data_IF_704054583950
#
_entry.id   IF_704054583950
#
_cell.length_a   1.000
_cell.length_b   1.000
_cell.length_c   1.000
_cell.angle_alpha   90.00
_cell.angle_beta   90.00
_cell.angle_gamma   90.00
#
_symmetry.space_group_name_H-M   'P 1'
#
loop_
_entity.id
_entity.type
_entity.pdbx_description
1 polymer ?
#
# COMPACT_ATOMS: atom_id res chain seq x y z
N UNK A 1 48.86 -4.48 13.40
CA UNK A 1 47.95 -3.68 12.63
C UNK A 1 46.53 -4.85 13.30
N UNK A 2 46.10 -3.84 14.29
CA UNK A 2 44.55 -4.35 15.19
C UNK A 2 43.39 -4.29 14.36
N UNK A 3 42.73 -5.43 14.30
CA UNK A 3 41.28 -5.28 13.24
C UNK A 3 40.40 -4.93 14.51
N UNK A 4 39.85 -3.79 14.46
CA UNK A 4 38.59 -3.63 15.79
C UNK A 4 37.19 -4.01 14.66
N UNK A 5 37.24 -5.60 15.68
CA UNK A 5 35.60 -6.05 15.38
C UNK A 5 34.62 -5.12 15.90
N UNK A 6 33.74 -4.88 15.61
CA UNK A 6 32.91 -4.08 15.73
C UNK A 6 31.82 -4.92 15.92
N UNK A 7 31.99 -5.55 17.37
CA UNK A 7 29.98 -6.16 17.56
C UNK A 7 29.34 -5.39 17.30
N UNK A 8 28.01 -5.53 16.76
CA UNK A 8 26.74 -4.91 16.74
C UNK A 8 26.29 -5.18 17.81
N UNK A 9 26.01 -4.88 19.40
CA UNK A 9 25.23 -5.41 20.16
C UNK A 9 23.68 -5.16 19.86
N UNK A 10 22.94 -6.49 19.35
CA UNK A 10 21.79 -6.39 19.37
C UNK A 10 21.68 -6.64 20.87
N UNK A 11 20.64 -5.12 21.23
CA UNK A 11 20.07 -4.68 22.66
C UNK A 11 18.51 -5.66 22.79
N UNK A 12 18.80 -6.84 23.40
CA UNK A 12 17.38 -7.49 23.76
C UNK A 12 16.60 -6.90 24.55
N UNK A 13 16.36 -5.66 24.14
CA UNK A 13 15.16 -5.29 25.33
C UNK A 13 14.12 -6.61 25.50
N UNK A 14 13.67 -6.02 26.75
CA UNK A 14 12.69 -7.45 26.90
C UNK A 14 10.97 -6.91 26.82
N UNK A 15 10.10 -7.15 25.87
CA UNK A 15 8.71 -7.79 25.70
C UNK A 15 7.83 -6.46 26.42
N UNK A 16 8.13 -5.74 25.49
CA UNK A 16 6.40 -4.79 24.93
C UNK A 16 6.28 -6.01 23.82
N UNK A 17 4.63 -5.71 23.52
CA UNK A 17 4.78 -6.63 22.34
C UNK A 17 5.17 -5.86 21.04
N UNK A 18 5.84 -6.32 20.80
CA UNK A 18 6.85 -5.58 19.79
C UNK A 18 6.01 -5.07 18.64
N UNK A 19 5.64 -3.93 18.21
CA UNK A 19 4.86 -3.41 17.84
C UNK A 19 4.55 -4.02 16.08
N UNK A 20 3.80 -5.27 15.97
CA UNK A 20 3.60 -5.88 14.99
C UNK A 20 2.77 -4.78 13.98
N UNK A 21 3.91 -4.53 12.93
CA UNK A 21 3.48 -4.74 11.18
C UNK A 21 2.87 -5.45 10.30
N UNK A 22 1.73 -4.43 9.95
CA UNK A 22 0.46 -5.65 9.60
C UNK A 22 0.22 -5.14 8.53
N UNK A 23 -0.75 -5.57 7.47
CA UNK A 23 -0.92 -5.29 6.13
C UNK A 23 -2.46 -5.50 5.98
N UNK A 24 -3.45 -4.79 4.96
CA UNK A 24 -5.11 -4.98 4.52
C UNK A 24 -4.94 -4.75 3.31
N UNK A 25 -5.76 -5.39 2.34
CA UNK A 25 -5.75 -4.49 1.25
C UNK A 25 -7.23 -3.19 1.61
N UNK A 26 -6.74 -2.40 0.67
CA UNK A 26 -7.86 -1.28 1.04
C UNK A 26 -9.10 -1.44 0.44
N UNK A 27 -10.51 -1.43 1.35
CA UNK A 27 -11.80 -1.31 0.92
C UNK A 27 -12.55 -0.88 -0.05
N UNK A 28 -11.96 0.52 -0.52
CA UNK A 28 -11.87 0.97 -1.98
C UNK A 28 -11.79 0.20 -3.27
N UNK A 29 -10.22 -0.93 -3.02
CA UNK A 29 -10.08 -1.36 -4.26
C UNK A 29 -10.55 -2.66 -4.46
N UNK A 30 -12.07 -2.51 -4.65
CA UNK A 30 -12.65 -3.93 -3.88
C UNK A 30 -12.51 -4.92 -5.95
N UNK A 31 -11.67 -4.75 -6.89
CA UNK A 31 -11.38 -5.80 -7.80
C UNK A 31 -9.90 -6.60 -7.95
N UNK A 32 -9.51 -5.80 -6.68
CA UNK A 32 -8.00 -6.64 -5.94
C UNK A 32 -8.35 -7.50 -4.64
N UNK A 33 -8.23 -8.88 -4.33
CA UNK A 33 -8.29 -9.64 -3.34
C UNK A 33 -7.06 -10.36 -2.73
N UNK A 34 -7.04 -10.97 -1.88
CA UNK A 34 -6.01 -12.34 -1.85
C UNK A 34 -6.52 -13.45 -2.37
N UNK A 35 -5.72 -13.83 -2.93
CA UNK A 35 -5.69 -15.46 -3.42
C UNK A 35 -6.23 -16.42 -2.52
N UNK A 36 -6.92 -17.09 -2.40
CA UNK A 36 -6.85 -18.53 -1.67
C UNK A 36 -6.26 -19.43 -1.92
N UNK A 37 -5.38 -19.99 -0.56
CA UNK A 37 -4.46 -21.00 -0.72
C UNK A 37 -3.16 -20.89 -1.22
N UNK A 38 -2.98 -18.93 -1.23
CA UNK A 38 -1.43 -18.68 -0.99
C UNK A 38 -1.54 -18.20 0.13
N UNK A 39 0.28 -17.29 0.52
CA UNK A 39 0.45 -16.80 2.03
C UNK A 39 -0.79 -15.61 2.28
N UNK A 40 -0.45 -15.27 4.02
CA UNK A 40 -1.85 -14.27 4.43
C UNK A 40 -0.80 -13.19 4.85
N UNK A 41 -1.02 -11.97 4.76
CA UNK A 41 -0.47 -11.19 5.08
C UNK A 41 0.79 -10.64 5.79
N UNK A 42 0.57 -11.43 7.15
CA UNK A 42 1.69 -11.77 7.80
C UNK A 42 2.97 -12.41 7.69
N UNK A 43 3.09 -12.66 6.12
CA UNK A 43 3.99 -13.27 5.61
C UNK A 43 4.57 -12.12 4.70
N UNK A 44 4.32 -11.10 4.90
CA UNK A 44 5.24 -9.60 4.26
C UNK A 44 5.88 -8.65 4.90
N UNK A 45 6.19 -9.76 6.42
CA UNK A 45 6.89 -9.33 7.01
C UNK A 45 7.86 -9.81 7.92
N UNK A 46 7.72 -11.31 7.51
CA UNK A 46 8.06 -12.29 8.52
C UNK A 46 9.75 -12.23 8.20
N UNK A 47 10.42 -11.74 8.04
CA UNK A 47 11.79 -11.74 7.63
C UNK A 47 12.46 -12.90 6.60
N UNK A 48 11.47 -13.29 5.97
CA UNK A 48 12.03 -14.69 4.81
C UNK A 48 11.28 -14.08 3.51
N UNK A 49 12.78 -13.20 2.77
CA UNK A 49 12.48 -13.09 1.05
C UNK A 49 12.05 -14.17 0.41
N UNK A 50 12.30 -15.84 0.62
CA UNK A 50 12.08 -16.39 -0.27
C UNK A 50 13.36 -16.54 -1.26
N UNK A 51 14.15 -15.26 -1.50
CA UNK A 51 14.65 -15.54 -3.09
C UNK A 51 15.74 -16.74 -2.74
N UNK A 52 16.81 -17.64 -2.39
CA UNK A 52 17.31 -18.73 -2.55
C UNK A 52 16.41 -19.93 -2.78
N UNK A 53 15.38 -19.55 -1.90
CA UNK A 53 13.93 -20.85 -1.82
C UNK A 53 13.20 -20.88 -2.96
N UNK A 54 12.92 -19.91 -3.91
CA UNK A 54 11.97 -19.77 -4.58
C UNK A 54 11.38 -21.09 -5.71
N UNK A 55 10.37 -21.55 -5.41
CA UNK A 55 9.50 -22.69 -5.93
C UNK A 55 8.86 -22.07 -6.85
N UNK A 56 8.45 -23.44 -8.34
CA UNK A 56 7.56 -22.97 -9.09
C UNK A 56 6.15 -23.59 -8.51
N UNK A 57 5.34 -22.19 -8.85
CA UNK A 57 4.13 -22.28 -8.48
C UNK A 57 3.41 -23.36 -8.34
N UNK A 58 2.48 -23.73 -6.79
CA UNK A 58 2.09 -24.99 -7.00
C UNK A 58 2.93 -25.92 -5.81
N UNK A 59 4.13 -25.75 -5.59
CA UNK A 59 4.90 -26.20 -4.72
C UNK A 59 5.21 -25.67 -3.70
N UNK A 60 4.77 -24.09 -2.92
CA UNK A 60 5.34 -23.65 -1.96
C UNK A 60 4.16 -21.94 -2.15
N UNK A 61 3.10 -22.26 -2.32
CA UNK A 61 2.13 -21.46 -2.15
C UNK A 61 1.76 -20.42 -0.85
N UNK A 62 1.98 -21.17 -0.04
CA UNK A 62 1.72 -20.63 1.65
C UNK A 62 2.81 -19.45 2.20
N UNK A 63 3.93 -19.02 1.25
CA UNK A 63 4.80 -18.95 1.61
C UNK A 63 5.19 -17.07 0.04
N UNK A 64 4.14 -16.90 -0.18
CA UNK A 64 3.63 -16.53 -1.27
C UNK A 64 2.29 -15.67 -0.98
N UNK A 65 2.61 -14.30 -0.90
CA UNK A 65 1.15 -13.32 -0.63
C UNK A 65 0.63 -13.09 -2.47
N UNK A 66 -0.37 -13.89 -2.49
CA UNK A 66 -0.93 -13.13 -4.14
C UNK A 66 -2.00 -13.32 -4.17
N UNK A 67 -1.81 -11.65 -4.98
CA UNK A 67 -2.89 -10.44 -4.97
C UNK A 67 -3.76 -11.12 -6.23
N UNK A 68 -4.96 -11.40 -6.12
CA UNK A 68 -5.51 -11.57 -7.59
C UNK A 68 -6.64 -10.39 -8.43
N UNK A 69 -5.77 -9.81 -9.48
CA UNK A 69 -7.24 -8.74 -10.34
C UNK A 69 -7.98 -9.52 -10.88
N UNK A 70 -9.02 -9.58 -10.21
CA UNK A 70 -10.58 -9.81 -10.76
C UNK A 70 -10.72 -9.63 -12.15
N UNK A 71 -10.00 -8.74 -12.96
CA UNK A 71 -10.57 -8.12 -13.90
C UNK A 71 -9.54 -7.89 -15.40
N UNK A 72 -8.80 -9.47 -15.28
CA UNK A 72 -7.31 -9.55 -15.84
C UNK A 72 -7.75 -9.55 -17.29
N UNK A 73 -9.36 -9.62 -18.05
CA UNK A 73 -9.80 -10.05 -19.31
C UNK A 73 -10.33 -8.46 -19.49
N UNK A 74 -10.18 -7.44 -19.12
CA UNK A 74 -10.46 -6.06 -19.41
C UNK A 74 -8.94 -5.03 -19.10
N UNK A 75 -8.79 -4.54 -20.71
CA UNK A 75 -7.51 -3.33 -19.93
C UNK A 75 -8.26 -2.24 -19.13
N UNK A 76 -10.01 -1.73 -19.95
CA UNK A 76 -10.79 -0.77 -19.28
C UNK A 76 -10.71 -0.73 -17.81
N UNK A 77 -10.92 -1.55 -17.22
CA UNK A 77 -10.96 -2.09 -15.85
C UNK A 77 -10.09 -1.13 -14.60
N UNK A 78 -8.78 -0.87 -14.82
CA UNK A 78 -7.72 -0.49 -14.37
C UNK A 78 -7.41 -0.86 -12.85
N UNK A 79 -7.06 -2.08 -12.72
CA UNK A 79 -7.37 -2.78 -11.67
C UNK A 79 -5.85 -2.29 -10.59
N UNK A 80 -5.77 -1.87 -9.70
CA UNK A 80 -4.84 -1.57 -8.93
C UNK A 80 -4.47 -2.17 -7.88
N UNK A 81 -3.40 -2.93 -7.14
CA UNK A 81 -3.00 -3.63 -5.78
C UNK A 81 -2.85 -2.18 -4.64
N UNK A 82 -3.86 -2.08 -3.99
CA UNK A 82 -3.69 -0.70 -2.97
C UNK A 82 -3.62 -1.61 -1.82
N UNK A 83 -2.30 -1.71 -0.93
CA UNK A 83 -2.02 -2.18 0.57
C UNK A 83 -1.90 -1.33 1.73
N UNK A 84 -3.18 -1.20 2.35
CA UNK A 84 -3.08 -0.15 3.81
C UNK A 84 -1.82 -1.09 4.41
N UNK A 85 -0.40 -0.38 5.14
CA UNK A 85 0.26 -0.83 5.82
C UNK A 85 0.26 -0.33 7.45
N UNK A 86 -0.04 -0.98 8.35
CA UNK A 86 0.50 -0.09 9.85
C UNK A 86 1.16 -0.55 10.54
N UNK A 87 2.42 0.07 10.26
CA UNK A 87 3.90 0.28 11.18
C UNK A 87 4.05 -0.12 12.90
N UNK A 88 2.95 -0.48 13.50
CA UNK A 88 2.96 -0.62 14.61
C UNK A 88 2.89 0.66 15.35
N UNK A 89 3.82 1.20 15.20
CA UNK A 89 4.27 2.77 15.72
C UNK A 89 4.44 3.84 14.72
N UNK A 90 4.78 5.10 15.18
CA UNK A 90 5.28 5.93 14.55
C UNK A 90 6.57 6.37 14.00
N UNK A 91 6.92 5.70 12.47
CA UNK A 91 8.72 5.60 12.48
C UNK A 91 9.12 6.42 11.07
N UNK A 92 10.24 6.84 11.26
CA UNK A 92 10.94 7.46 10.12
C UNK A 92 11.17 6.72 9.56
N UNK A 93 11.08 6.66 8.17
CA UNK A 93 11.78 5.34 6.88
C UNK A 93 12.73 6.35 5.72
N UNK A 94 13.61 5.84 5.70
CA UNK A 94 14.88 6.14 4.59
C UNK A 94 14.12 5.40 3.34
N UNK A 95 14.02 4.07 3.16
CA UNK A 95 13.88 3.43 2.08
C UNK A 95 12.67 1.98 2.51
N UNK A 96 12.04 1.55 1.19
CA UNK A 96 11.42 0.34 1.72
C UNK A 96 11.88 -0.82 0.07
N UNK A 97 12.13 -1.84 0.46
CA UNK A 97 12.10 -2.77 -0.50
C UNK A 97 10.92 -3.49 -0.52
N UNK A 98 10.78 -4.06 -1.70
CA UNK A 98 9.38 -4.84 -2.01
C UNK A 98 10.45 -6.61 -2.73
N UNK A 99 10.10 -7.31 -2.18
CA UNK A 99 10.79 -9.00 -2.95
C UNK A 99 9.28 -9.24 -3.56
N UNK A 100 8.90 -9.07 -4.90
CA UNK A 100 8.36 -9.72 -5.94
C UNK A 100 8.60 -10.78 -6.53
N UNK A 101 7.61 -12.03 -6.16
CA UNK A 101 7.35 -13.01 -6.84
C UNK A 101 6.96 -13.24 -8.25
N UNK A 102 7.74 -13.93 -9.28
CA UNK A 102 7.04 -13.58 -10.53
C UNK A 102 7.06 -15.10 -10.66
N UNK A 103 6.24 -15.95 -11.54
CA UNK A 103 5.55 -17.04 -11.88
C UNK A 103 5.41 -17.09 -13.09
N UNK A 104 5.85 -16.63 -14.80
CA UNK A 104 4.71 -16.24 -16.04
C UNK A 104 4.16 -17.50 -16.33
N UNK A 105 4.32 -18.59 -15.80
CA UNK A 105 3.77 -20.02 -16.24
C UNK A 105 2.36 -19.80 -15.69
N UNK A 106 1.50 -19.16 -14.84
CA UNK A 106 0.57 -18.56 -14.14
C UNK A 106 -0.09 -17.85 -13.98
N UNK A 107 0.71 -16.42 -14.81
CA UNK A 107 -0.18 -14.96 -14.93
C UNK A 107 0.51 -14.41 -13.43
N UNK A 108 1.27 -15.14 -12.74
CA UNK A 108 2.41 -14.05 -11.51
C UNK A 108 3.15 -13.30 -12.03
N UNK A 109 3.08 -11.84 -12.15
CA UNK A 109 4.09 -11.33 -12.80
C UNK A 109 3.87 -9.03 -12.76
N UNK A 110 4.22 -8.73 -13.36
CA UNK A 110 4.51 -7.29 -13.47
C UNK A 110 4.98 -6.93 -14.94
N UNK A 111 4.40 -5.72 -15.11
CA UNK A 111 4.40 -4.67 -16.63
C UNK A 111 5.55 -4.78 -17.28
N UNK A 112 5.94 -4.25 -17.92
CA UNK A 112 7.19 -3.97 -18.47
C UNK A 112 8.11 -2.32 -17.54
N UNK A 113 7.20 -1.68 -17.65
CA UNK A 113 7.55 -0.63 -16.80
C UNK A 113 6.01 -0.12 -15.96
N UNK A 114 6.21 -0.19 -14.61
CA UNK A 114 5.72 -0.71 -13.17
C UNK A 114 5.82 1.05 -12.57
N UNK A 115 4.47 1.69 -12.27
CA UNK A 115 4.62 2.30 -10.97
C UNK A 115 3.61 1.89 -9.61
N UNK A 116 4.94 2.33 -8.61
CA UNK A 116 4.12 2.41 -7.14
C UNK A 116 4.44 3.51 -6.70
N UNK A 117 2.94 3.80 -6.11
CA UNK A 117 2.72 5.48 -5.41
C UNK A 117 2.94 5.03 -3.95
N UNK A 118 3.23 5.79 -3.42
CA UNK A 118 3.52 5.91 -1.92
C UNK A 118 2.56 6.63 -1.51
N UNK A 119 1.71 6.22 -0.46
CA UNK A 119 0.65 7.86 0.70
C UNK A 119 1.06 7.76 2.00
N UNK A 120 1.09 8.46 2.67
CA UNK A 120 1.45 7.96 4.52
C UNK A 120 0.07 8.59 4.83
N UNK A 121 -0.24 8.30 6.06
CA UNK A 121 -1.25 8.71 6.71
C UNK A 121 -0.82 8.20 8.42
N UNK A 122 -1.37 9.59 9.35
CA UNK A 122 -1.41 9.39 10.76
C UNK A 122 -2.58 8.37 11.72
N UNK A 123 -3.23 8.12 10.49
CA UNK A 123 -5.12 7.96 11.22
C UNK A 123 -5.39 6.39 10.20
N UNK A 124 -4.45 6.35 9.57
CA UNK A 124 -5.02 4.66 8.51
C UNK A 124 -6.10 5.15 7.47
N UNK A 125 -6.68 6.10 7.47
CA UNK A 125 -7.72 6.37 6.72
C UNK A 125 -7.45 7.56 5.68
N UNK A 126 -6.81 8.52 5.68
CA UNK A 126 -6.85 10.03 5.27
C UNK A 126 -5.22 10.01 4.81
N UNK A 127 -4.89 9.58 3.40
CA UNK A 127 -3.69 9.31 3.00
C UNK A 127 -3.22 10.36 2.28
N UNK A 128 -2.03 11.03 2.80
CA UNK A 128 -1.42 12.06 1.88
C UNK A 128 -0.39 11.49 0.67
N UNK A 129 -0.49 11.85 -0.54
CA UNK A 129 0.96 11.38 -1.65
C UNK A 129 2.39 11.76 -1.22
N UNK A 130 3.27 10.99 -0.80
CA UNK A 130 4.52 11.22 -0.85
C UNK A 130 5.17 11.13 -1.69
N UNK A 131 5.58 10.31 -2.65
CA UNK A 131 5.81 10.04 -3.69
C UNK A 131 5.82 8.90 -4.76
N UNK A 132 6.65 8.86 -6.22
CA UNK A 132 5.81 8.21 -7.09
C UNK A 132 7.15 7.27 -7.27
N UNK A 133 7.17 6.02 -7.74
CA UNK A 133 8.31 5.19 -8.19
C UNK A 133 8.06 5.10 -9.18
N UNK A 134 8.68 4.99 -10.36
CA UNK A 134 8.62 4.36 -11.55
C UNK A 134 9.70 3.15 -11.49
N UNK A 135 9.60 2.09 -12.20
CA UNK A 135 10.69 0.91 -12.05
C UNK A 135 10.03 -0.07 -13.25
N UNK A 136 11.56 -0.69 -13.68
CA UNK A 136 11.35 -1.67 -14.33
C UNK A 136 11.18 -3.20 -14.48
N UNK A 137 10.25 -4.16 -15.24
CA UNK A 137 10.70 -5.59 -14.60
C UNK A 137 10.38 -6.15 -16.47
N UNK A 138 10.95 -7.63 -15.94
CA UNK A 138 11.18 -8.29 -17.51
C UNK A 138 10.02 -8.57 -18.19
N UNK A 139 10.11 -7.72 -19.43
CA UNK A 139 9.08 -7.68 -20.72
C UNK A 139 9.20 -9.28 -20.82
N UNK A 140 8.52 -10.29 -21.72
CA UNK A 140 8.10 -11.38 -22.39
C UNK A 140 8.23 -10.71 -23.73
N UNK A 141 9.28 -11.61 -24.49
CA UNK A 141 9.34 -11.27 -25.72
C UNK A 141 8.35 -12.63 -26.74
N UNK A 142 8.87 -12.17 -28.00
CA UNK A 142 7.91 -13.55 -28.91
C UNK A 142 8.95 -14.02 -29.23
N UNK A 143 8.69 -16.04 -29.05
CA UNK A 143 9.68 -16.75 -29.20
C UNK A 143 9.73 -16.68 -30.89
N UNK A 144 10.33 -17.86 -31.92
CA UNK A 144 10.67 -17.85 -32.79
C UNK A 144 9.59 -18.22 -33.86
N UNK A 145 8.48 -18.93 -33.01
CA UNK A 145 7.31 -19.51 -33.23
C UNK A 145 6.15 -18.78 -33.50
N UNK A 146 6.27 -17.54 -33.22
CA UNK A 146 5.68 -16.27 -32.50
C UNK A 146 4.67 -16.37 -31.41
N UNK A 147 4.51 -17.50 -30.37
CA UNK A 147 4.27 -17.56 -28.71
C UNK A 147 5.07 -16.81 -27.56
N UNK A 148 4.49 -16.83 -26.90
CA UNK A 148 5.32 -15.94 -25.65
C UNK A 148 6.42 -16.76 -25.40
N UNK A 149 7.66 -15.98 -25.63
CA UNK A 149 8.80 -16.77 -24.97
C UNK A 149 9.41 -16.56 -23.16
N UNK A 150 8.71 -17.95 -23.20
CA UNK A 150 8.50 -19.04 -21.39
C UNK A 150 9.77 -19.19 -21.07
N UNK A 151 11.13 -19.17 -22.21
CA UNK A 151 12.44 -19.79 -21.82
C UNK A 151 13.25 -18.87 -21.31
N UNK A 152 13.01 -17.61 -21.39
CA UNK A 152 13.99 -16.49 -21.05
C UNK A 152 14.09 -15.83 -19.63
N UNK A 153 12.76 -16.47 -19.19
CA UNK A 153 12.31 -15.88 -17.82
C UNK A 153 12.36 -16.68 -16.74
N UNK A 154 11.68 -16.59 -15.33
CA UNK A 154 12.14 -17.21 -14.56
C UNK A 154 11.29 -18.19 -14.04
N UNK A 155 11.31 -19.29 -14.14
CA UNK A 155 10.08 -20.45 -14.45
C UNK A 155 9.22 -20.37 -13.23
N UNK A 156 9.88 -19.96 -12.13
CA UNK A 156 9.61 -19.35 -10.82
C UNK A 156 10.93 -18.59 -10.17
N UNK A 157 10.78 -17.71 -9.29
CA UNK A 157 12.16 -16.21 -8.66
C UNK A 157 11.46 -15.26 -8.02
N UNK A 158 12.33 -14.69 -7.08
CA UNK A 158 11.98 -13.47 -6.17
C UNK A 158 13.00 -12.38 -6.67
N UNK A 159 12.09 -11.10 -6.62
CA UNK A 159 13.32 -9.71 -7.01
C UNK A 159 12.80 -8.54 -6.27
N UNK A 160 13.96 -8.29 -5.87
CA UNK A 160 13.98 -7.21 -5.13
C UNK A 160 14.11 -6.09 -5.56
N UNK A 161 12.43 -5.13 -5.28
CA UNK A 161 12.70 -3.61 -5.17
C UNK A 161 13.05 -2.79 -4.79
N UNK A 162 13.80 -2.00 -5.00
CA UNK A 162 14.10 -1.00 -3.52
C UNK A 162 14.04 0.14 -3.94
N UNK A 163 12.83 1.18 -2.86
CA UNK A 163 12.45 2.36 -3.21
C UNK A 163 12.80 3.03 -1.92
N UNK A 164 13.92 3.95 -2.81
CA UNK A 164 14.05 5.29 -1.78
C UNK A 164 13.33 6.52 -1.47
N UNK A 165 13.23 6.73 -0.54
CA UNK A 165 12.60 8.52 -0.39
C UNK A 165 13.31 9.18 -0.62
N UNK A 166 12.80 10.50 -1.71
CA UNK A 166 13.50 11.75 -1.72
C UNK A 166 14.19 12.47 -0.44
N UNK A 167 12.86 12.45 0.26
CA UNK A 167 13.39 12.80 1.77
C UNK A 167 12.87 11.63 2.76
N UNK A 168 13.06 11.32 3.90
CA UNK A 168 12.88 10.54 5.18
C UNK A 168 11.46 10.48 5.09
N UNK A 169 10.23 9.86 5.28
CA UNK A 169 9.46 9.57 5.92
C UNK A 169 8.69 9.30 7.36
N UNK A 170 8.47 10.52 7.60
CA UNK A 170 7.59 10.09 9.21
C UNK A 170 6.20 9.59 8.92
N UNK A 171 5.87 8.60 9.76
CA UNK A 171 4.55 8.31 9.41
C UNK A 171 4.44 7.25 10.17
N UNK A 172 2.72 6.49 10.73
CA UNK A 172 2.70 5.42 11.29
C UNK A 172 1.72 4.33 10.58
N UNK A 173 1.33 4.99 9.32
CA UNK A 173 0.52 4.31 8.23
C UNK A 173 0.88 4.84 7.16
N UNK A 174 1.43 3.50 6.06
CA UNK A 174 1.49 3.59 4.86
C UNK A 174 0.66 3.24 3.93
N UNK A 175 0.09 3.89 2.42
CA UNK A 175 -0.61 3.32 1.33
C UNK A 175 0.35 2.56 0.50
N UNK A 176 0.00 1.66 0.16
CA UNK A 176 1.02 1.25 -1.49
C UNK A 176 0.20 1.17 -2.56
N UNK A 177 0.18 1.56 -3.72
CA UNK A 177 -0.23 1.54 -5.08
C UNK A 177 0.35 0.83 -5.90
N UNK A 178 0.05 -0.05 -6.29
CA UNK A 178 0.38 -0.46 -7.89
C UNK A 178 -0.28 -0.84 -8.70
N UNK A 179 -0.89 -0.23 -10.02
CA UNK A 179 -1.26 -1.13 -11.06
C UNK A 179 -0.86 -2.18 -11.91
N UNK A 180 -2.37 -2.63 -12.23
CA UNK A 180 -1.69 -3.85 -12.84
C UNK A 180 -1.65 -3.66 -14.01
N UNK A 181 -0.57 -3.70 -14.98
CA UNK A 181 -0.26 -3.45 -16.16
C UNK A 181 -0.62 -4.65 -16.90
N UNK A 182 -0.64 -4.34 -18.31
CA UNK A 182 -0.41 -5.28 -19.56
C UNK A 182 0.20 -6.47 -19.30
N UNK A 183 -0.13 -7.97 -20.32
CA UNK A 183 0.75 -9.39 -20.05
C UNK A 183 0.82 -9.06 -21.77
N UNK A 184 1.56 -10.36 -22.32
CA UNK A 184 2.17 -10.53 -23.40
C UNK A 184 0.86 -10.45 -24.22
N UNK A 185 0.48 -10.54 -25.21
CA UNK A 185 -0.85 -10.01 -25.93
C UNK A 185 -1.08 -11.39 -26.42
N UNK A 186 -0.50 -12.39 -26.51
CA UNK A 186 -0.60 -13.79 -27.07
C UNK A 186 -0.66 -14.77 -25.79
N UNK A 187 -0.82 -14.10 -24.01
CA UNK A 187 -1.23 -15.26 -23.67
C UNK A 187 -2.90 -15.96 -23.59
N UNK A 188 -2.61 -17.49 -23.94
CA UNK A 188 -3.63 -18.52 -24.74
C UNK A 188 -4.81 -18.43 -23.51
N UNK A 189 -5.53 -17.76 -22.80
CA UNK A 189 -6.61 -17.44 -21.78
C UNK A 189 -7.23 -16.61 -21.92
N UNK A 190 -6.81 -15.37 -22.77
CA UNK A 190 -7.26 -13.91 -23.14
C UNK A 190 -6.94 -12.95 -22.08
N UNK A 191 -5.97 -13.10 -21.10
CA UNK A 191 -5.93 -12.03 -20.21
C UNK A 191 -5.05 -11.19 -20.71
N UNK A 192 -5.18 -9.50 -21.23
CA UNK A 192 -4.60 -8.52 -21.30
C UNK A 192 -3.98 -7.81 -20.07
N UNK A 193 -4.61 -8.16 -18.98
CA UNK A 193 -3.70 -7.51 -17.84
C UNK A 193 -3.46 -8.84 -16.72
N UNK A 194 -2.24 -8.53 -15.93
CA UNK A 194 -1.73 -9.61 -15.58
C UNK A 194 -2.74 -10.09 -14.14
N UNK A 195 -3.08 -11.33 -13.85
CA UNK A 195 -4.02 -12.17 -13.16
C UNK A 195 -3.18 -11.62 -11.60
N UNK A 196 -1.75 -11.63 -11.45
CA UNK A 196 -1.46 -11.97 -10.11
C UNK A 196 -0.38 -11.16 -9.86
N UNK A 197 -0.01 -10.65 -8.64
CA UNK A 197 1.21 -10.22 -8.29
C UNK A 197 1.28 -10.45 -7.03
N UNK A 198 2.75 -11.11 -7.31
CA UNK A 198 3.29 -11.96 -6.06
C UNK A 198 4.62 -11.08 -5.09
N UNK A 199 4.09 -10.99 -3.88
CA UNK A 199 5.23 -10.94 -3.12
C UNK A 199 5.62 -11.53 -2.18
N UNK A 200 6.58 -11.46 -1.37
CA UNK A 200 7.21 -12.51 -0.46
C UNK A 200 7.25 -11.82 0.65
N UNK A 201 7.95 -10.77 1.02
CA UNK A 201 8.63 -10.08 2.35
C UNK A 201 8.38 -8.09 1.34
N UNK A 202 8.34 -7.53 2.67
CA UNK A 202 7.99 -5.71 2.48
C UNK A 202 8.95 -5.40 3.37
N UNK A 203 10.19 -5.54 3.26
CA UNK A 203 11.53 -4.77 3.96
C UNK A 203 11.12 -3.41 4.37
N UNK A 204 11.25 -2.61 5.39
CA UNK A 204 11.60 -1.02 6.03
C UNK A 204 13.03 -0.94 6.72
N UNK A 205 13.78 0.11 6.06
CA UNK A 205 14.81 0.63 6.59
C UNK A 205 14.64 2.07 7.29
N UNK A 206 15.08 2.13 7.97
CA UNK A 206 14.87 3.68 9.14
C UNK A 206 15.37 4.62 8.25
N UNK A 207 14.74 5.79 8.95
CA UNK A 207 15.66 7.03 8.62
C UNK A 207 15.87 8.34 9.74
N UNK A 208 17.11 8.84 10.11
CA UNK A 208 17.03 10.05 10.48
C UNK A 208 16.02 11.09 10.47
N UNK A 209 15.26 11.15 11.75
CA UNK A 209 14.26 12.78 11.62
C UNK A 209 14.93 13.60 10.93
N UNK A 210 13.98 14.29 10.03
CA UNK A 210 14.91 15.80 9.20
C UNK A 210 14.90 16.82 10.58
N UNK A 211 15.85 16.93 10.88
CA UNK A 211 16.26 18.07 11.76
C UNK A 211 15.91 19.47 10.85
N UNK A 212 15.34 19.74 10.48
CA UNK A 212 14.53 21.26 10.04
C UNK A 212 14.20 21.72 11.07
N UNK A 213 14.95 22.27 12.63
CA UNK A 213 15.16 22.71 13.48
C UNK A 213 14.85 24.27 12.97
N UNK A 214 14.46 25.10 11.74
CA UNK A 214 14.54 26.32 11.77
C UNK A 214 14.82 27.75 13.14
N UNK A 215 15.68 27.75 13.52
CA UNK A 215 15.83 28.27 15.11
C UNK A 215 15.14 29.60 14.99
N UNK A 216 14.25 29.51 16.29
CA UNK A 216 13.74 31.16 16.63
C UNK A 216 14.94 31.78 17.03
N UNK A 217 14.81 32.94 15.80
CA UNK A 217 15.44 33.90 16.01
C UNK A 217 15.77 34.45 17.55
N UNK A 218 16.77 34.29 18.23
CA UNK A 218 16.93 34.52 19.79
C UNK A 218 17.42 36.21 19.71
N UNK A 219 16.34 37.32 19.63
CA UNK A 219 16.28 38.20 19.51
C UNK A 219 16.61 38.74 21.77
N UNK A 220 17.93 38.65 21.51
CA UNK A 220 18.19 38.79 23.06
C UNK A 220 18.05 40.43 23.44
N UNK A 221 17.37 41.24 23.15
CA UNK A 221 17.07 42.79 23.74
C UNK A 221 16.39 42.91 24.51
N UNK A 222 17.34 42.46 25.43
CA UNK A 222 16.88 42.79 27.04
C UNK A 222 16.95 44.60 27.52
N UNK A 223 15.77 44.84 27.54
CA UNK A 223 15.89 46.30 28.84
C UNK A 223 14.70 46.28 29.33
N UNK A 224 14.65 46.40 30.56
CA UNK A 224 13.64 46.63 31.99
C UNK A 224 13.17 48.07 32.31
N UNK A 225 11.88 47.61 32.66
CA UNK A 225 11.28 49.47 33.32
C UNK A 225 10.69 50.30 32.36
N UNK A 226 9.65 51.26 32.56
CA UNK A 226 9.03 51.85 33.86
C UNK A 226 7.51 51.84 33.68
N UNK A 227 6.95 51.62 34.29
CA UNK A 227 5.26 51.64 34.60
C UNK A 227 5.02 53.18 35.20
N UNK A 228 3.95 54.18 34.59
CA UNK A 228 2.97 54.93 34.98
C UNK A 228 1.53 54.93 34.36
N UNK A 229 0.46 55.33 34.78
CA UNK A 229 -0.85 55.92 34.30
C UNK A 229 -0.88 56.99 33.44
N UNK A 230 -1.66 56.99 32.58
CA UNK A 230 -3.04 57.54 32.46
C UNK A 230 -3.88 57.66 31.44
N UNK A 231 -5.24 58.09 31.91
CA UNK A 231 -6.26 58.04 30.75
C UNK A 231 -7.61 59.31 31.37
N UNK A 232 -8.51 59.41 30.99
CA UNK A 232 -9.04 58.84 29.31
C UNK A 232 -9.27 60.22 28.32
N UNK A 233 -9.61 59.90 26.96
CA UNK A 233 -10.86 60.61 26.11
C UNK A 233 -10.82 59.68 24.97
N UNK A 234 -12.16 58.96 25.20
CA UNK A 234 -13.73 59.24 24.80
C UNK A 234 -14.26 60.05 23.54
N UNK A 235 -15.73 59.43 23.16
CA UNK A 235 -16.43 59.53 22.14
C UNK A 235 -15.55 58.84 20.86
N UNK A 236 -17.04 58.65 19.69
CA UNK A 236 -18.22 58.29 19.57
C UNK A 236 -18.10 58.11 18.26
N UNK A 237 -19.01 57.10 17.43
CA UNK A 237 -20.40 56.54 18.03
C UNK A 237 -21.13 55.76 17.23
N UNK A 238 -21.67 54.74 17.69
CA UNK A 238 -22.57 53.97 17.34
C UNK A 238 -23.93 54.03 18.20
N UNK A 239 -25.58 53.11 17.45
CA UNK A 239 -25.83 52.65 16.27
C UNK A 239 -26.53 53.38 15.62
N UNK A 240 -27.37 52.90 14.64
CA UNK A 240 -28.71 52.66 13.99
C UNK A 240 -29.09 51.84 13.29
N UNK A 241 -30.52 51.19 13.05
CA UNK A 241 -30.22 49.51 12.37
C UNK A 241 -32.05 49.90 11.51
N UNK A 242 -32.20 48.86 10.89
CA UNK A 242 -33.61 48.46 10.54
C UNK A 242 -34.20 48.16 8.91
N UNK A 243 -34.21 47.78 8.53
CA UNK A 243 -35.71 47.13 7.30
C UNK A 243 -35.33 48.08 5.63
N UNK A 244 -35.92 47.63 4.68
CA UNK A 244 -36.54 46.07 4.49
C UNK A 244 -36.33 46.44 2.95
N UNK A 245 -36.68 45.26 2.14
CA UNK A 245 -37.33 43.69 2.31
C UNK A 245 -36.97 42.98 0.74
N UNK A 246 -37.80 41.25 1.08
CA UNK A 246 -37.80 40.82 -0.29
C UNK A 246 -36.79 40.28 -0.99
N UNK A 247 -36.65 38.55 -1.47
CA UNK A 247 -37.15 38.28 -2.06
C UNK A 247 -36.92 36.66 -1.67
N UNK A 248 -38.08 36.19 -0.60
CA UNK A 248 -38.52 34.43 -0.92
C UNK A 248 -37.40 33.41 -1.42
N UNK A 249 -37.05 32.72 0.12
CA UNK A 249 -36.77 31.27 -0.51
C UNK A 249 -37.91 30.80 -0.61
N UNK A 250 -38.48 29.43 -0.78
CA UNK A 250 -38.48 28.35 0.44
C UNK A 250 -37.84 27.52 -0.14
N UNK A 251 -37.59 26.19 1.47
CA UNK A 251 -36.98 25.02 1.54
C UNK A 251 -37.39 24.16 1.48
N UNK A 252 -36.98 22.75 1.89
CA UNK A 252 -37.68 21.11 1.90
C UNK A 252 -38.06 20.75 0.95
N UNK A 253 -37.52 19.63 0.53
CA UNK A 253 -37.00 18.27 1.28
C UNK A 253 -37.48 17.34 1.50
N UNK A 254 -36.57 16.21 1.19
CA UNK A 254 -37.24 14.42 1.62
C UNK A 254 -35.76 14.26 1.02
N UNK A 255 -35.10 13.09 1.41
CA UNK A 255 -35.22 11.96 2.14
C UNK A 255 -35.36 10.72 0.82
N UNK A 256 -34.70 10.36 0.54
CA UNK A 256 -34.53 8.83 -0.41
C UNK A 256 -33.56 7.93 0.53
N UNK A 257 -33.72 7.00 1.02
CA UNK A 257 -32.94 6.11 1.76
C UNK A 257 -33.16 5.06 0.96
N UNK A 258 -32.00 5.22 -0.34
CA UNK A 258 -32.94 3.47 -1.19
C UNK A 258 -32.14 2.19 -0.22
N UNK A 259 -32.88 1.58 0.12
CA UNK A 259 -32.47 0.07 0.57
C UNK A 259 -32.51 -0.82 -0.59
N UNK A 260 -31.30 -1.47 -0.60
CA UNK A 260 -30.46 -2.64 -1.49
C UNK A 260 -30.95 -3.48 -0.84
N UNK A 261 -31.84 -4.54 -1.37
CA UNK A 261 -32.24 -5.75 -0.55
C UNK A 261 -31.34 -6.84 -1.00
N UNK A 262 -30.63 -7.18 -0.10
CA UNK A 262 -30.01 -8.98 -0.43
C UNK A 262 -31.00 -9.94 -0.69
N UNK A 263 -30.54 -10.33 -1.99
CA UNK A 263 -31.18 -11.82 -2.43
C UNK A 263 -30.42 -12.80 -2.28
N UNK A 264 -30.43 -13.58 -0.75
CA UNK A 264 -29.71 -15.00 -0.90
C UNK A 264 -29.94 -15.86 -1.49
N UNK A 265 -29.32 -16.36 -2.66
CA UNK A 265 -29.62 -17.60 -3.51
C UNK A 265 -28.88 -18.70 -2.61
N UNK A 266 -29.84 -20.05 -2.25
CA UNK A 266 -29.09 -20.56 -1.34
C UNK A 266 -29.62 -21.99 -2.39
N UNK A 267 -28.31 -22.56 -3.20
CA UNK A 267 -28.06 -23.58 -3.82
C UNK A 267 -28.16 -25.04 -3.37
N UNK A 268 -29.38 -25.65 -2.65
CA UNK A 268 -29.18 -26.94 -2.04
C UNK A 268 -29.24 -28.12 -3.15
N UNK A 269 -28.14 -28.15 -3.81
CA UNK A 269 -27.62 -29.93 -3.77
C UNK A 269 -26.37 -30.36 -4.46
N UNK A 270 -25.51 -31.48 -3.99
CA UNK A 270 -26.00 -32.21 -3.27
C UNK A 270 -24.92 -33.43 -3.32
N UNK A 271 -24.87 -34.10 -2.51
CA UNK A 271 -23.81 -35.42 -1.99
C UNK A 271 -24.01 -36.64 -2.69
N UNK A 272 -23.00 -36.73 -3.94
CA UNK A 272 -22.77 -38.06 -4.18
C UNK A 272 -21.40 -39.05 -3.52
N UNK A 273 -21.60 -39.45 -2.68
CA UNK A 273 -21.24 -41.04 -1.82
C UNK A 273 -20.53 -41.83 -2.75
N UNK A 274 -19.86 -41.95 -3.49
CA UNK A 274 -19.29 -43.21 -3.92
C UNK A 274 -18.43 -44.11 -3.42
N UNK A 275 -19.42 -44.41 -2.56
CA UNK A 275 -18.42 -45.93 -1.67
C UNK A 275 -18.87 -47.34 -2.63
N UNK A 276 -17.64 -47.54 -3.16
CA UNK A 276 -17.34 -48.85 -3.55
C UNK A 276 -16.19 -49.01 -4.09
N UNK A 277 -15.26 -49.95 -4.21
CA UNK A 277 -15.30 -51.15 -3.42
C UNK A 277 -14.11 -51.37 -3.51
N UNK A 278 -13.54 -52.67 -2.54
CA UNK A 278 -12.13 -53.39 -2.38
C UNK A 278 -12.51 -54.48 -3.20
N UNK A 279 -11.25 -54.47 -4.22
CA UNK A 279 -10.93 -56.07 -4.92
C UNK A 279 -9.34 -55.79 -4.45
#
# INVERSE_FOLDING_TARGET
>A
MAALLACACFATIGSAEDAKITAKLSEDYTNVSLLENAGTFDKLFDGDDRKEEALAWGSDNANVVAFKNADATKADANATLCLIIDLGEERTLSSMTISFYKDYNVMIGLGAENTLTVSSSDNGTDFTKVEDFTFESEAIEDAADGTPDKTKFPVAGVYDETFKFTNNVTARYLELKIPYEETHPKFADGKIMWEFIGMTEIAFADGTPSTDTSEPATDESKAESVATSEAPSTSSTAPTSSTTESSKTPVTGDAGLAAIAVIAVIALAGTVVVARKRG
#
